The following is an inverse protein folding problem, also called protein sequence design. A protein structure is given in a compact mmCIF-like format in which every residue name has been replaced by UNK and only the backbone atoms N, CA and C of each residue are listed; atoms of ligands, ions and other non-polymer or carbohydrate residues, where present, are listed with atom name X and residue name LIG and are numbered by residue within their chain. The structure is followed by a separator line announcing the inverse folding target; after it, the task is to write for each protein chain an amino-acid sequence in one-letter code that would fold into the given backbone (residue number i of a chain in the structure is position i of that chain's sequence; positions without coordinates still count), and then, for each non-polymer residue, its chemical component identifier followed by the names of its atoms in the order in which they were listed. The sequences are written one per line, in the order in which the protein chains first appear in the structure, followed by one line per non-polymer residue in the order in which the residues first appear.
data_IF_170362685940
#
_entry.id   IF_170362685940
#
_cell.length_a   1.000
_cell.length_b   1.000
_cell.length_c   1.000
_cell.angle_alpha   90.00
_cell.angle_beta   90.00
_cell.angle_gamma   90.00
#
_symmetry.space_group_name_H-M   'P 1'
#
loop_
_entity.id
_entity.type
_entity.pdbx_description
1 polymer ?
#
# COMPACT_ATOMS: atom_id res chain seq x y z
N UNK A 1 -2.45 -5.16 -18.83
CA UNK A 1 -1.98 -5.86 -17.42
C UNK A 1 -3.52 -6.03 -17.00
N UNK A 2 -3.42 -7.74 -16.54
CA UNK A 2 -4.63 -8.03 -15.60
C UNK A 2 -4.92 -7.37 -13.73
N UNK A 3 -3.87 -7.27 -13.44
CA UNK A 3 -4.21 -6.68 -12.13
C UNK A 3 -5.15 -4.72 -12.37
N UNK A 4 -4.78 -4.44 -13.09
CA UNK A 4 -5.32 -2.87 -13.50
C UNK A 4 -6.63 -3.31 -14.40
N UNK A 5 -6.93 -4.22 -14.99
CA UNK A 5 -8.47 -4.67 -15.36
C UNK A 5 -8.97 -4.69 -14.05
N UNK A 6 -8.47 -5.66 -13.42
CA UNK A 6 -9.22 -6.07 -12.00
C UNK A 6 -9.43 -5.17 -11.03
N UNK A 7 -8.44 -4.30 -10.79
CA UNK A 7 -9.15 -3.57 -9.67
C UNK A 7 -10.05 -2.36 -10.18
N UNK A 8 -9.84 -2.10 -11.79
CA UNK A 8 -10.88 -1.55 -12.56
C UNK A 8 -12.50 -1.69 -12.32
N UNK A 9 -12.40 -3.32 -12.56
CA UNK A 9 -13.88 -3.87 -12.40
C UNK A 9 -14.15 -3.75 -11.04
N UNK A 10 -13.65 -4.19 -9.71
CA UNK A 10 -13.83 -4.44 -8.86
C UNK A 10 -14.37 -2.31 -7.99
N UNK A 11 -14.18 -1.90 -9.49
CA UNK A 11 -14.42 -0.26 -8.66
C UNK A 11 -13.31 0.24 -7.72
N UNK A 12 -12.31 -0.29 -7.41
CA UNK A 12 -11.09 0.53 -6.80
C UNK A 12 -10.54 1.35 -7.94
N UNK A 13 -10.27 1.69 -9.08
CA UNK A 13 -9.37 1.96 -9.55
C UNK A 13 -10.25 3.05 -10.56
N UNK A 14 -10.79 4.59 -10.68
CA UNK A 14 -11.04 4.91 -11.97
C UNK A 14 -9.90 5.49 -12.67
N UNK A 15 -10.65 5.84 -14.01
CA UNK A 15 -10.00 6.06 -15.21
C UNK A 15 -9.45 5.14 -16.15
N UNK A 16 -8.57 6.01 -16.74
CA UNK A 16 -7.68 4.49 -17.87
C UNK A 16 -6.57 5.26 -17.91
N UNK A 17 -5.66 4.59 -18.13
CA UNK A 17 -4.26 4.66 -18.00
C UNK A 17 -3.31 4.50 -16.63
N UNK A 18 -2.21 4.87 -16.87
CA UNK A 18 -1.53 4.18 -16.19
C UNK A 18 -1.47 5.05 -14.64
N UNK A 19 -1.69 4.24 -13.34
CA UNK A 19 -1.50 5.00 -12.35
C UNK A 19 -0.49 5.45 -12.03
N UNK A 20 -0.15 6.01 -10.71
CA UNK A 20 1.16 6.75 -10.07
C UNK A 20 0.69 5.40 -8.99
N UNK A 21 1.95 5.47 -8.13
CA UNK A 21 2.33 4.40 -7.60
C UNK A 21 1.69 4.72 -6.15
N UNK A 22 1.03 5.82 -5.78
CA UNK A 22 0.18 5.92 -4.64
C UNK A 22 -1.15 5.79 -4.81
N UNK A 23 -1.91 5.95 -5.97
CA UNK A 23 -2.74 5.85 -6.82
C UNK A 23 -3.24 3.87 -6.43
N UNK A 24 -2.20 3.26 -6.83
CA UNK A 24 -2.18 1.80 -7.36
C UNK A 24 -1.82 1.14 -5.66
N UNK A 25 -1.57 1.71 -5.41
CA UNK A 25 -0.93 1.66 -3.47
C UNK A 25 -3.00 1.27 -3.04
N UNK A 26 -3.17 2.74 -3.55
CA UNK A 26 -4.64 2.78 -2.51
C UNK A 26 -5.40 1.86 -3.18
N UNK A 27 -5.34 1.55 -4.01
CA UNK A 27 -6.57 0.42 -5.29
C UNK A 27 -5.99 -0.81 -4.53
N UNK A 28 -5.40 -1.36 -4.93
CA UNK A 28 -4.69 -2.41 -3.93
C UNK A 28 -5.71 -2.53 -2.61
N UNK A 29 -5.38 -1.84 -1.73
CA UNK A 29 -5.91 -1.79 -0.61
C UNK A 29 -7.04 -1.47 -0.80
N UNK A 30 -7.99 -0.86 -1.54
CA UNK A 30 -9.38 -0.80 -1.94
C UNK A 30 -10.11 -2.33 -1.76
N UNK A 31 -9.06 -3.07 -2.62
CA UNK A 31 -9.51 -4.28 -3.04
C UNK A 31 -9.27 -5.45 -2.10
N UNK A 32 -8.36 -5.53 -1.33
CA UNK A 32 -8.19 -5.79 0.49
C UNK A 32 -9.12 -5.62 1.23
N UNK A 33 -9.68 -4.59 1.12
CA UNK A 33 -10.37 -4.16 2.15
C UNK A 33 -11.96 -4.88 1.51
N UNK A 34 -12.33 -5.49 0.80
CA UNK A 34 -13.64 -6.03 0.19
C UNK A 34 -13.71 -7.91 0.02
N UNK A 35 -12.14 -8.55 0.97
CA UNK A 35 -12.27 -9.46 0.84
C UNK A 35 -12.74 -9.74 2.18
N UNK A 36 -13.59 -11.09 2.00
CA UNK A 36 -13.77 -11.61 3.37
C UNK A 36 -12.77 -12.18 4.10
N UNK A 37 -11.81 -11.71 4.20
CA UNK A 37 -10.75 -12.10 5.08
C UNK A 37 -11.03 -11.24 6.59
N UNK A 38 -10.75 -11.46 7.60
CA UNK A 38 -10.97 -11.15 8.73
C UNK A 38 -10.54 -9.95 9.60
N UNK A 39 -8.87 -9.91 8.51
CA UNK A 39 -7.98 -8.84 8.95
C UNK A 39 -7.25 -8.67 8.12
N UNK A 40 -6.77 -7.35 7.73
CA UNK A 40 -6.38 -6.70 6.28
C UNK A 40 -4.75 -5.61 7.21
N UNK A 41 -3.60 -6.27 7.01
CA UNK A 41 -2.71 -5.63 8.02
C UNK A 41 -2.01 -4.67 6.47
N UNK A 42 -1.62 -3.45 6.95
CA UNK A 42 -1.13 -2.62 6.30
C UNK A 42 0.70 -2.38 6.74
N UNK A 43 1.53 -2.17 5.88
CA UNK A 43 2.62 -2.20 5.78
C UNK A 43 3.07 -0.74 6.60
N UNK A 44 4.03 -0.25 7.29
CA UNK A 44 4.38 1.01 7.70
C UNK A 44 5.13 1.59 6.22
N UNK A 45 5.57 0.31 5.77
CA UNK A 45 6.91 1.38 4.78
C UNK A 45 5.90 1.79 3.50
N UNK A 46 4.65 0.55 3.33
CA UNK A 46 3.79 1.07 2.62
C UNK A 46 3.20 2.71 2.57
N UNK A 47 2.90 2.72 3.90
CA UNK A 47 2.44 4.51 4.54
C UNK A 47 3.19 5.73 4.24
N UNK A 48 4.52 5.27 4.43
CA UNK A 48 5.95 6.16 4.47
C UNK A 48 5.84 5.85 2.80
N UNK A 49 5.68 5.19 1.82
CA UNK A 49 6.40 5.54 0.36
C UNK A 49 7.72 5.00 0.60
N UNK A 50 7.55 4.36 0.80
CA UNK A 50 9.04 3.27 1.20
C UNK A 50 9.12 2.73 -0.51
N UNK A 51 10.21 3.05 -1.42
CA UNK A 51 10.46 1.85 -2.55
C UNK A 51 11.51 0.94 -2.52
N UNK A 52 12.01 0.85 -1.73
CA UNK A 52 13.32 0.28 -1.05
C UNK A 52 12.91 -0.83 -0.69
N UNK A 53 13.26 -2.34 -0.68
CA UNK A 53 12.81 -3.67 0.42
C UNK A 53 13.59 -2.98 1.71
N UNK A 54 13.01 -3.55 2.91
CA UNK A 54 13.84 -3.06 4.06
C UNK A 54 15.34 -4.59 4.27
N UNK A 55 14.56 -5.64 3.86
CA UNK A 55 14.68 -6.99 4.10
C UNK A 55 14.97 -7.62 2.49
N UNK A 56 15.56 -7.90 2.07
CA UNK A 56 15.97 -9.28 0.70
C UNK A 56 16.36 -10.38 1.45
N UNK A 57 15.18 -11.50 1.83
CA UNK A 57 16.52 -13.02 2.24
C UNK A 57 17.06 -13.54 1.15
N UNK A 58 18.09 -13.89 1.85
CA UNK A 58 19.26 -14.90 1.23
C UNK A 58 19.85 -14.37 0.33
N UNK A 59 19.44 -12.82 0.41
CA UNK A 59 20.93 -11.87 -0.58
C UNK A 59 21.71 -11.38 0.59
N UNK A 60 23.08 -11.52 0.37
CA UNK A 60 24.74 -11.25 1.41
C UNK A 60 24.17 -9.34 1.53
N UNK A 61 24.59 -9.37 2.91
CA UNK A 61 24.77 -7.65 3.21
C UNK A 61 25.34 -6.91 2.30
N UNK A 62 26.58 -7.40 1.40
CA UNK A 62 27.42 -6.41 0.41
C UNK A 62 26.49 -6.30 -0.63
N UNK A 63 25.58 -6.95 -1.04
CA UNK A 63 24.52 -6.73 -1.65
C UNK A 63 23.39 -6.08 -1.64
N UNK A 64 22.89 -6.06 -0.34
CA UNK A 64 21.53 -5.49 0.23
C UNK A 64 22.11 -5.29 1.67
N UNK A 65 21.80 -4.37 2.06
CA UNK A 65 22.04 -4.13 3.36
C UNK A 65 20.46 -3.74 3.96
N UNK A 66 19.98 -5.37 4.25
CA UNK A 66 18.88 -5.54 4.84
C UNK A 66 19.06 -5.11 6.21
N UNK A 67 17.78 -4.53 6.43
CA UNK A 67 17.22 -4.03 8.06
C UNK A 67 18.67 -2.62 8.88
N UNK A 68 19.22 -2.16 7.65
CA UNK A 68 20.18 -1.13 8.17
C UNK A 68 19.50 0.72 7.72
N UNK A 69 18.50 0.42 6.81
CA UNK A 69 18.38 1.69 6.35
C UNK A 69 17.12 2.29 7.40
N UNK A 70 17.20 3.80 7.75
CA UNK A 70 16.03 4.47 7.83
C UNK A 70 15.21 4.49 6.99
N UNK A 71 13.57 4.83 7.73
CA UNK A 71 12.68 5.57 6.75
C UNK A 71 12.66 6.49 6.38
N UNK A 72 12.47 7.17 5.15
CA UNK A 72 12.61 8.74 4.66
C UNK A 72 11.84 9.14 5.58
N UNK A 73 10.47 9.20 5.94
CA UNK A 73 9.76 10.33 6.45
C UNK A 73 9.36 9.74 7.84
N UNK A 74 9.72 10.68 8.67
CA UNK A 74 9.73 10.38 10.32
C UNK A 74 8.58 9.81 10.33
N UNK A 75 8.77 9.62 11.61
CA UNK A 75 6.90 8.69 11.73
C UNK A 75 6.14 9.39 12.51
N UNK A 76 5.79 10.83 12.86
CA UNK A 76 5.07 11.74 12.79
C UNK A 76 4.83 12.25 11.74
N UNK A 77 5.26 12.32 10.57
CA UNK A 77 5.10 12.86 9.41
C UNK A 77 3.92 11.85 8.42
N UNK A 78 4.54 10.49 8.99
CA UNK A 78 3.03 9.13 8.24
C UNK A 78 2.10 9.70 7.83
N UNK A 79 1.22 10.01 8.85
CA UNK A 79 -0.01 10.57 8.84
C UNK A 79 -0.40 11.13 7.32
N UNK A 80 0.73 11.91 7.25
CA UNK A 80 0.24 13.22 6.05
C UNK A 80 0.64 12.58 5.02
N UNK A 81 1.37 11.44 4.63
CA UNK A 81 2.22 11.25 3.68
C UNK A 81 0.60 10.96 2.80
N UNK A 82 0.94 11.20 1.18
CA UNK A 82 -0.21 10.75 0.14
C UNK A 82 -0.23 9.27 0.21
N UNK A 83 0.29 8.43 0.25
CA UNK A 83 0.12 7.34 0.59
C UNK A 83 -0.90 6.74 1.69
N UNK A 84 -0.37 7.35 2.95
CA UNK A 84 -1.04 7.26 4.01
C UNK A 84 -2.47 7.50 3.91
N UNK A 85 -2.81 8.94 3.73
CA UNK A 85 -4.34 9.23 3.13
C UNK A 85 -4.86 8.38 2.35
N UNK A 86 -4.59 7.91 1.19
CA UNK A 86 -5.26 7.38 0.04
C UNK A 86 -5.44 5.91 1.11
N UNK A 87 -4.30 4.87 1.48
CA UNK A 87 -4.78 3.70 2.02
C UNK A 87 -6.06 3.93 3.23
N UNK A 88 -5.92 4.83 4.00
CA UNK A 88 -6.80 5.38 5.44
C UNK A 88 -8.30 5.31 4.49
N UNK A 89 -8.55 5.86 3.93
CA UNK A 89 -9.73 6.41 3.04
C UNK A 89 -9.86 5.23 2.07
N UNK A 90 -9.11 4.35 1.64
CA UNK A 90 -9.56 2.85 1.22
C UNK A 90 -10.55 1.85 2.31
N UNK A 91 -9.47 1.94 3.33
CA UNK A 91 -9.92 0.79 4.77
C UNK A 91 -10.80 1.55 5.03
N UNK A 92 -11.22 2.52 5.65
CA UNK A 92 -12.89 3.65 6.10
C UNK A 92 -14.01 2.44 5.64
N UNK A 93 -14.18 2.16 4.09
CA UNK A 93 -15.27 1.48 3.66
C UNK A 93 -15.58 0.17 4.40
N UNK A 94 -14.38 -0.35 4.69
CA UNK A 94 -14.51 -2.03 5.42
C UNK A 94 -14.85 -1.83 6.67
N UNK A 95 -14.61 -0.88 7.24
CA UNK A 95 -14.77 -0.40 8.60
C UNK A 95 -16.61 -0.35 9.14
N UNK A 96 -17.10 0.42 7.86
CA UNK A 96 -18.67 0.72 7.99
C UNK A 96 -19.11 -0.32 7.35
N UNK A 97 -18.90 -1.00 6.47
CA UNK A 97 -19.88 -2.38 5.52
C UNK A 97 -19.73 -3.48 6.28
N UNK A 98 -18.52 -3.74 8.02
CA UNK A 98 -18.62 -4.77 8.92
C UNK A 98 -19.76 -3.88 9.79
N UNK A 99 -20.18 -3.20 10.37
CA UNK A 99 -20.59 -2.81 11.30
C UNK A 99 -22.43 -2.98 11.49
#
# INVERSE_FOLDING_TARGET
HAWLARLRAEGCMAGEGEPDAVALAGAFHCFLSRTPAPLVGVSLDDLAGETEPVNVPGVPVEQHRSWSRRMRVPLEAIPDTPAAKATTEALANRARSRR
#
